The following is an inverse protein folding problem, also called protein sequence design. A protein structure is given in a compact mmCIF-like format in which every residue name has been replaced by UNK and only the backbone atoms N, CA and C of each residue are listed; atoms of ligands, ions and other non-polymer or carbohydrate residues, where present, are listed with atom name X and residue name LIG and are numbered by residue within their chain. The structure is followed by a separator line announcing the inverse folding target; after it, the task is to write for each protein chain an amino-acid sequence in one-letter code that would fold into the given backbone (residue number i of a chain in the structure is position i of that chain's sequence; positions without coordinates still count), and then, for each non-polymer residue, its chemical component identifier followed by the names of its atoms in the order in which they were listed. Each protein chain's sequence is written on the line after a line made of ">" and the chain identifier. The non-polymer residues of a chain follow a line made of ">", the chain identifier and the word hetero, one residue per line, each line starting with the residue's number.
data_IF_489235677311
#
_entry.id   IF_489235677311
#
_cell.length_a   1.000
_cell.length_b   1.000
_cell.length_c   1.000
_cell.angle_alpha   90.00
_cell.angle_beta   90.00
_cell.angle_gamma   90.00
#
_symmetry.space_group_name_H-M   'P 1'
#
loop_
_entity.id
_entity.type
_entity.pdbx_description
1 polymer ?
#
# COMPACT_ATOMS: atom_id res chain seq x y z
N UNK A 1 18.92 -5.03 -23.98
CA UNK A 1 18.46 -5.40 -24.16
C UNK A 1 16.97 -4.38 -23.77
N UNK A 2 16.31 -3.84 -24.73
CA UNK A 2 15.59 -2.89 -24.75
C UNK A 2 13.91 -3.67 -23.98
N UNK A 3 13.33 -3.55 -22.46
CA UNK A 3 12.39 -3.68 -22.18
C UNK A 3 11.03 -3.47 -22.64
N UNK A 4 10.11 -4.55 -23.17
CA UNK A 4 9.25 -4.09 -23.94
C UNK A 4 8.67 -3.22 -22.90
N UNK A 5 7.34 -2.23 -23.75
CA UNK A 5 6.65 -1.66 -22.81
C UNK A 5 5.53 -2.33 -22.01
N UNK A 6 4.90 -3.86 -22.63
CA UNK A 6 4.33 -4.31 -21.63
C UNK A 6 4.61 -5.16 -20.53
N UNK A 7 6.27 -4.94 -20.45
CA UNK A 7 6.65 -5.37 -18.94
C UNK A 7 6.79 -4.44 -17.94
N UNK A 8 6.91 -3.08 -18.49
CA UNK A 8 6.72 -2.60 -17.04
C UNK A 8 5.27 -2.26 -16.62
N UNK A 9 5.20 -2.29 -14.94
CA UNK A 9 3.94 -1.68 -14.81
C UNK A 9 3.78 -0.25 -14.81
N UNK A 10 2.66 0.17 -14.77
CA UNK A 10 2.07 1.68 -15.13
C UNK A 10 0.38 1.26 -15.12
N UNK A 11 0.39 2.90 -14.33
CA UNK A 11 -0.93 2.95 -13.95
C UNK A 11 -1.71 4.16 -14.67
N UNK A 12 -2.76 5.15 -14.49
CA UNK A 12 -3.02 5.96 -14.66
C UNK A 12 -3.79 6.86 -14.05
N UNK A 13 -3.55 8.07 -14.31
CA UNK A 13 -3.93 9.23 -13.45
C UNK A 13 -4.75 10.22 -14.08
N UNK A 14 -6.10 10.57 -14.28
CA UNK A 14 -7.13 10.81 -14.86
C UNK A 14 -7.02 10.75 -16.12
N UNK A 15 -6.38 9.29 -16.46
CA UNK A 15 -6.73 8.84 -17.82
C UNK A 15 -5.41 8.62 -18.44
N UNK A 16 -4.31 9.40 -18.09
CA UNK A 16 -2.62 9.89 -18.61
C UNK A 16 -1.81 8.29 -17.80
N UNK A 17 -1.44 7.99 -18.79
CA UNK A 17 -0.57 7.13 -18.55
C UNK A 17 0.77 7.35 -17.38
N UNK A 18 0.98 6.26 -16.41
CA UNK A 18 1.87 6.98 -15.07
C UNK A 18 2.65 5.80 -15.09
N UNK A 19 4.18 5.95 -14.92
CA UNK A 19 5.26 5.49 -15.41
C UNK A 19 5.48 4.35 -13.58
N UNK A 20 5.83 3.62 -13.38
CA UNK A 20 6.05 3.03 -12.15
C UNK A 20 7.73 2.56 -12.23
N UNK A 21 8.53 2.50 -11.23
CA UNK A 21 9.62 2.36 -11.19
C UNK A 21 9.76 1.09 -10.67
N UNK A 22 10.80 -0.17 -11.47
CA UNK A 22 10.61 -1.22 -10.97
C UNK A 22 9.42 -1.94 -11.70
N UNK A 23 8.99 -3.62 -10.94
CA UNK A 23 8.16 -4.12 -11.14
C UNK A 23 7.33 -4.17 -9.80
N UNK A 24 5.64 -4.39 -10.38
CA UNK A 24 5.14 -4.69 -9.21
C UNK A 24 5.03 -5.92 -8.66
N UNK A 25 5.10 -6.48 -7.40
CA UNK A 25 5.21 -7.44 -6.39
C UNK A 25 3.98 -8.14 -7.18
N UNK A 26 4.20 -9.78 -7.05
CA UNK A 26 3.44 -11.05 -7.71
C UNK A 26 2.81 -11.30 -6.59
N UNK A 27 1.76 -12.07 -6.90
CA UNK A 27 1.54 -13.27 -6.11
C UNK A 27 2.34 -13.94 -6.06
N UNK A 28 2.33 -15.04 -5.08
CA UNK A 28 3.80 -16.06 -5.21
C UNK A 28 4.70 -15.76 -4.68
N UNK A 29 5.59 -14.99 -4.85
CA UNK A 29 6.62 -14.59 -4.63
C UNK A 29 6.80 -14.11 -3.11
N UNK A 30 7.94 -13.89 -2.45
CA UNK A 30 8.34 -13.79 -1.38
C UNK A 30 8.49 -12.35 -0.81
N UNK A 31 7.57 -11.95 -0.03
CA UNK A 31 7.32 -10.51 0.03
C UNK A 31 8.45 -9.30 0.55
N UNK A 32 8.92 -8.83 -0.50
CA UNK A 32 10.01 -7.93 0.14
C UNK A 32 10.14 -7.20 1.51
N UNK A 33 11.37 -7.86 2.41
CA UNK A 33 11.06 -6.44 3.52
C UNK A 33 11.42 -5.19 3.60
N UNK A 34 10.70 -4.48 4.23
CA UNK A 34 10.38 -3.22 4.96
C UNK A 34 10.83 -2.77 6.26
N UNK A 35 11.27 -1.37 5.91
CA UNK A 35 11.00 0.14 7.12
C UNK A 35 10.33 0.73 7.06
N UNK A 36 8.98 0.57 7.02
CA UNK A 36 8.13 1.76 7.55
C UNK A 36 8.27 2.73 8.90
N UNK A 37 7.81 3.79 8.74
CA UNK A 37 7.77 4.90 10.42
C UNK A 37 6.31 5.05 10.70
N UNK A 38 6.19 4.31 11.66
CA UNK A 38 4.73 4.78 12.58
C UNK A 38 4.00 5.82 12.97
N UNK A 39 3.65 6.16 13.62
CA UNK A 39 3.09 7.30 13.52
C UNK A 39 3.51 7.80 15.26
N UNK A 40 4.32 7.18 15.89
CA UNK A 40 5.28 7.38 17.27
C UNK A 40 6.66 7.55 16.76
N UNK A 41 6.76 7.51 15.38
CA UNK A 41 8.34 7.79 14.74
C UNK A 41 9.10 6.64 15.05
N UNK A 42 8.39 5.67 15.47
CA UNK A 42 9.39 3.81 15.65
C UNK A 42 9.04 3.36 14.51
N UNK A 43 10.08 2.15 13.73
CA UNK A 43 10.31 1.55 12.77
C UNK A 43 9.30 0.48 13.04
N UNK A 44 8.75 -0.02 11.77
CA UNK A 44 7.92 -1.10 11.57
C UNK A 44 8.55 -1.97 10.33
N UNK A 45 9.15 -3.23 10.59
CA UNK A 45 9.55 -4.10 9.18
C UNK A 45 8.49 -5.45 9.15
N UNK A 46 8.31 -6.12 7.86
CA UNK A 46 7.56 -7.27 7.97
C UNK A 46 8.61 -8.28 8.57
N UNK A 47 9.35 -8.35 8.83
CA UNK A 47 9.81 -9.72 10.16
C UNK A 47 8.94 -8.95 11.43
N UNK A 48 8.24 -7.90 11.63
CA UNK A 48 7.82 -7.63 12.86
C UNK A 48 6.69 -8.19 12.98
N UNK A 49 5.93 -8.45 11.67
CA UNK A 49 4.61 -9.27 11.26
C UNK A 49 4.40 -10.68 10.93
N UNK A 50 5.94 -11.34 11.08
CA UNK A 50 5.25 -12.48 10.85
C UNK A 50 4.48 -13.35 11.74
N UNK A 51 3.94 -14.30 11.37
CA UNK A 51 2.41 -14.98 11.98
C UNK A 51 1.25 -14.38 11.78
N UNK A 52 1.49 -13.38 11.25
CA UNK A 52 0.17 -12.30 11.03
C UNK A 52 0.21 -12.35 9.49
N UNK A 53 -1.46 -12.51 8.77
CA UNK A 53 -1.36 -11.74 7.33
C UNK A 53 -1.36 -10.61 7.49
N UNK A 54 -1.23 -9.86 6.35
CA UNK A 54 -0.97 -8.55 6.07
C UNK A 54 -1.80 -7.92 4.94
N UNK A 55 -2.41 -6.70 5.57
CA UNK A 55 -2.97 -6.10 4.17
C UNK A 55 -2.07 -4.98 4.02
N UNK A 56 -1.92 -4.51 2.97
CA UNK A 56 -0.70 -3.52 2.81
C UNK A 56 -1.95 -2.30 1.83
N UNK A 57 -2.80 -1.17 2.03
CA UNK A 57 -3.06 -0.18 1.29
C UNK A 57 -2.47 0.75 1.17
N UNK A 58 -1.97 0.73 -0.02
CA UNK A 58 -0.69 1.71 -0.71
C UNK A 58 -1.70 2.82 -1.22
N UNK A 59 -1.26 3.75 -0.88
CA UNK A 59 -1.99 4.87 -1.49
C UNK A 59 -1.13 6.30 -2.21
N UNK A 60 -1.64 7.46 -2.72
CA UNK A 60 -1.10 8.25 -2.98
C UNK A 60 -0.81 9.61 -2.03
N UNK A 61 -1.77 9.83 -1.00
CA UNK A 61 -1.63 10.39 -0.19
C UNK A 61 -3.04 11.00 0.66
N UNK A 62 -3.16 10.85 2.17
CA UNK A 62 -4.28 11.16 2.64
C UNK A 62 -4.95 12.23 2.78
N UNK A 63 -4.23 13.30 2.19
CA UNK A 63 -5.04 14.54 1.06
C UNK A 63 -5.88 14.73 0.37
N UNK A 64 -6.39 13.21 -0.40
CA UNK A 64 -7.40 13.06 -1.43
C UNK A 64 -8.26 12.36 -1.36
N UNK A 65 -9.47 12.84 -1.25
CA UNK A 65 -10.31 12.17 -1.22
C UNK A 65 -10.66 10.53 -1.52
N UNK A 66 -9.92 9.43 -2.67
CA UNK A 66 -10.03 8.26 -2.63
C UNK A 66 -9.54 7.99 -1.40
N UNK A 67 -8.12 8.42 -1.11
CA UNK A 67 -7.31 7.67 -0.47
C UNK A 67 -7.92 7.71 0.89
N UNK A 68 -8.61 8.88 1.37
CA UNK A 68 -9.10 8.79 2.68
C UNK A 68 -10.29 7.55 2.85
N UNK A 69 -11.15 7.94 2.04
CA UNK A 69 -12.49 6.97 1.60
C UNK A 69 -11.74 4.87 1.97
N UNK A 70 -10.39 4.96 1.28
CA UNK A 70 -10.17 3.29 1.24
C UNK A 70 -9.30 3.17 2.40
N UNK A 71 -9.03 4.55 3.05
CA UNK A 71 -8.29 4.27 4.26
C UNK A 71 -9.43 3.80 5.70
N UNK A 72 -10.75 4.42 5.52
CA UNK A 72 -11.95 4.28 6.03
C UNK A 72 -12.54 3.06 5.95
N UNK A 73 -12.38 2.96 4.77
CA UNK A 73 -12.72 1.44 4.84
C UNK A 73 -12.58 -0.02 5.12
N UNK A 74 -10.98 0.04 5.03
CA UNK A 74 -10.36 -0.93 5.08
C UNK A 74 -10.38 -0.68 7.07
N UNK A 75 -10.34 0.51 7.39
CA UNK A 75 -10.16 0.48 9.12
C UNK A 75 -11.63 -0.34 9.48
N UNK A 76 -13.21 -0.05 9.41
CA UNK A 76 -14.27 -1.00 9.16
C UNK A 76 -13.94 -2.61 8.86
N UNK A 77 -13.42 -2.46 7.79
CA UNK A 77 -13.44 -4.07 7.74
C UNK A 77 -12.28 -4.68 8.38
N UNK A 78 -10.68 -3.88 8.57
CA UNK A 78 -10.22 -4.51 9.34
C UNK A 78 -10.39 -5.18 10.82
N UNK A 79 -11.64 -4.39 11.49
CA UNK A 79 -12.12 -4.61 12.75
C UNK A 79 -12.97 -6.56 12.28
N UNK A 80 -13.20 -7.22 11.51
CA UNK A 80 -13.69 -7.88 11.40
C UNK A 80 -12.61 -9.43 10.87
N UNK A 81 -11.91 -8.65 10.84
CA UNK A 81 -10.23 -9.80 10.17
C UNK A 81 -9.02 -10.01 11.76
N UNK A 82 -9.60 -10.75 12.46
CA UNK A 82 -8.69 -11.12 13.46
C UNK A 82 -7.59 -11.71 12.68
N UNK A 83 -6.62 -11.45 13.63
CA UNK A 83 -5.18 -12.54 13.12
C UNK A 83 -4.51 -11.62 11.65
N UNK A 84 -5.24 -10.10 11.27
CA UNK A 84 -4.53 -9.78 10.30
C UNK A 84 -4.42 -8.00 10.70
N UNK A 85 -3.22 -7.90 10.30
CA UNK A 85 -3.34 -6.30 10.17
C UNK A 85 -3.09 -5.42 8.98
N UNK A 86 -3.74 -4.38 9.19
CA UNK A 86 -3.63 -3.65 7.91
C UNK A 86 -3.04 -2.67 8.15
N UNK A 87 -2.33 -2.27 7.09
CA UNK A 87 -1.53 -0.90 7.14
C UNK A 87 -2.16 0.10 6.08
N UNK A 88 -1.65 1.45 6.26
CA UNK A 88 -2.29 2.47 5.82
C UNK A 88 -0.76 2.84 5.10
N UNK A 89 -0.33 2.99 3.77
CA UNK A 89 1.02 3.51 3.42
C UNK A 89 0.96 4.32 2.39
N UNK A 90 1.90 5.51 2.68
CA UNK A 90 2.12 6.39 2.08
C UNK A 90 3.30 7.52 2.16
N UNK A 91 3.84 8.06 1.40
CA UNK A 91 4.95 9.27 1.71
C UNK A 91 4.43 10.11 2.13
N UNK A 92 3.26 10.44 2.61
CA UNK A 92 2.82 11.46 3.99
C UNK A 92 3.20 11.31 5.22
N UNK A 93 3.75 12.17 5.82
CA UNK A 93 4.60 12.05 6.95
C UNK A 93 4.20 11.35 8.60
N UNK A 94 4.55 11.29 9.28
CA UNK A 94 3.76 10.04 10.22
C UNK A 94 2.71 11.15 10.79
N UNK A 95 3.35 12.51 11.21
CA UNK A 95 2.55 13.49 11.70
C UNK A 95 1.17 14.04 11.16
N UNK A 96 0.94 13.61 10.00
CA UNK A 96 -0.21 13.76 8.50
C UNK A 96 -0.89 12.27 9.00
N UNK A 97 -0.50 11.68 9.23
CA UNK A 97 -1.16 10.13 9.55
C UNK A 97 -1.58 10.47 10.77
N UNK A 98 -0.99 10.67 12.01
CA UNK A 98 -1.63 10.54 12.65
C UNK A 98 -2.68 11.18 13.21
N UNK A 99 -2.59 13.00 12.67
CA UNK A 99 -4.02 13.83 12.91
C UNK A 99 -5.16 13.55 11.74
N UNK A 100 -4.92 11.98 10.62
CA UNK A 100 -6.01 12.10 10.08
C UNK A 100 -6.58 10.86 10.60
N UNK A 101 -6.19 9.94 11.67
CA UNK A 101 -6.24 8.93 12.15
C UNK A 101 -6.88 9.37 13.28
N UNK A 102 -6.87 10.40 14.06
CA UNK A 102 -7.41 10.84 15.45
C UNK A 102 -8.92 11.32 15.12
N UNK A 103 -9.11 12.25 13.98
CA UNK A 103 -9.47 13.05 13.34
C UNK A 103 -10.89 12.29 12.30
N UNK A 104 -10.37 10.88 11.56
CA UNK A 104 -11.49 10.17 11.11
C UNK A 104 -11.89 9.06 12.16
N UNK A 105 -11.32 9.22 13.42
CA UNK A 105 -11.54 7.75 14.36
C UNK A 105 -10.84 6.64 14.17
N UNK A 106 -9.99 6.76 13.31
CA UNK A 106 -9.32 5.45 12.71
C UNK A 106 -7.88 4.49 13.82
N UNK A 107 -8.63 3.29 14.33
CA UNK A 107 -8.16 2.58 15.21
C UNK A 107 -7.54 0.88 14.98
N UNK A 108 -8.20 0.61 13.88
CA UNK A 108 -8.22 -0.92 13.25
C UNK A 108 -7.13 -1.01 12.40
N UNK A 109 -6.61 0.12 11.56
CA UNK A 109 -5.72 0.25 10.43
C UNK A 109 -4.21 0.54 11.11
N UNK A 110 -2.97 0.33 11.16
CA UNK A 110 -2.19 0.90 11.61
C UNK A 110 -1.18 2.07 10.23
N UNK A 111 -1.25 3.15 10.64
CA UNK A 111 -0.60 4.03 9.73
C UNK A 111 0.70 4.04 9.55
N UNK A 112 1.31 3.90 8.68
CA UNK A 112 2.75 4.23 8.22
C UNK A 112 2.96 4.75 7.18
N UNK A 113 4.53 5.44 6.92
CA UNK A 113 4.84 6.75 6.28
C UNK A 113 6.19 5.96 5.47
N UNK A 114 6.09 6.27 4.19
CA UNK A 114 7.62 5.68 3.67
C UNK A 114 8.23 6.96 2.84
N UNK A 115 8.15 8.05 3.90
CA UNK A 115 9.11 9.07 3.90
C UNK A 115 10.31 9.41 3.88
N UNK A 116 11.28 8.21 4.78
CA UNK A 116 12.32 7.98 4.95
C UNK A 116 12.90 6.94 3.17
N UNK A 117 13.99 7.01 2.96
CA UNK A 117 14.73 6.10 1.73
C UNK A 117 14.61 4.87 1.80
N UNK A 118 13.89 4.57 2.11
CA UNK A 118 14.62 2.77 2.54
C UNK A 118 13.93 1.57 1.09
N UNK A 119 14.12 1.71 0.47
CA UNK A 119 13.52 0.91 -0.54
C UNK A 119 12.21 0.51 -1.33
N UNK A 120 11.35 0.48 -0.40
CA UNK A 120 10.04 -0.01 -0.17
C UNK A 120 9.44 0.33 -1.68
N UNK A 121 9.30 1.86 -1.71
CA UNK A 121 8.41 2.35 -3.27
C UNK A 121 9.43 1.76 -4.39
N UNK A 122 10.59 0.72 -4.37
CA UNK A 122 11.28 0.46 -5.48
C UNK A 122 10.72 -1.08 -5.29
N UNK A 123 11.21 -1.61 -4.31
CA UNK A 123 11.14 -2.89 -4.08
C UNK A 123 9.84 -3.63 -4.38
N UNK A 124 8.60 -2.67 -4.05
CA UNK A 124 7.06 -3.55 -3.97
C UNK A 124 6.75 -3.21 -5.83
N UNK A 125 7.61 -2.02 -6.33
CA UNK A 125 7.39 -1.61 -7.53
C UNK A 125 5.94 -0.80 -7.49
N UNK A 126 5.81 0.26 -6.45
CA UNK A 126 5.12 1.53 -6.19
C UNK A 126 5.32 3.01 -7.03
N UNK A 127 6.87 3.08 -6.81
CA UNK A 127 6.46 4.32 -7.10
C UNK A 127 6.91 5.12 -8.68
N UNK A 128 5.90 6.13 -8.40
CA UNK A 128 5.50 6.97 -9.57
C UNK A 128 6.87 7.30 -9.99
N UNK A 129 6.75 7.46 -11.21
CA UNK A 129 8.49 8.00 -11.83
C UNK A 129 8.26 9.55 -12.89
N UNK A 130 6.70 9.77 -13.25
CA UNK A 130 6.22 10.43 -13.98
C UNK A 130 5.06 11.13 -13.38
N UNK A 131 4.79 12.58 -14.95
CA UNK A 131 3.63 13.31 -14.12
C UNK A 131 3.56 13.45 -12.99
N UNK A 132 2.14 14.20 -12.65
CA UNK A 132 2.05 14.92 -11.29
C UNK A 132 1.99 14.50 -10.20
N UNK A 133 1.84 13.20 -10.14
CA UNK A 133 2.08 12.59 -8.60
C UNK A 133 3.55 12.00 -8.76
N UNK A 134 4.61 12.52 -9.67
CA UNK A 134 6.04 11.95 -9.73
C UNK A 134 6.55 11.96 -7.87
N UNK A 135 6.28 10.81 -7.51
CA UNK A 135 7.24 10.86 -6.39
C UNK A 135 6.23 10.70 -5.18
N UNK A 136 5.47 10.36 -5.40
CA UNK A 136 4.10 9.49 -5.16
C UNK A 136 3.80 7.96 -4.99
N UNK A 137 3.36 7.00 -4.16
CA UNK A 137 3.07 5.79 -4.05
C UNK A 137 1.75 5.64 -4.95
N UNK A 138 1.54 4.64 -6.01
CA UNK A 138 0.69 4.04 -6.80
C UNK A 138 -0.61 3.68 -6.10
N UNK A 139 -1.74 3.80 -6.16
CA UNK A 139 -3.04 3.05 -5.31
C UNK A 139 -2.46 1.90 -6.06
N UNK A 140 -2.83 1.06 -4.36
CA UNK A 140 -2.54 -0.36 -4.58
C UNK A 140 -2.59 -1.05 -3.70
N UNK A 141 -3.30 -2.73 -3.75
CA UNK A 141 -3.54 -3.93 -1.92
C UNK A 141 -2.51 -4.39 -2.35
N UNK A 142 -1.79 -4.93 -1.52
CA UNK A 142 -0.94 -5.88 -1.32
C UNK A 142 -1.21 -7.25 -0.20
N UNK A 143 -1.91 -8.45 -0.21
CA UNK A 143 -1.81 -8.97 0.43
C UNK A 143 -0.75 -9.90 0.97
N UNK A 144 -0.31 -10.10 2.20
CA UNK A 144 0.95 -11.41 2.54
C UNK A 144 0.34 -12.15 3.58
N UNK A 145 0.63 -13.59 3.53
CA UNK A 145 0.17 -14.47 4.32
C UNK A 145 1.42 -14.27 5.71
N UNK A 146 1.48 -15.09 6.38
CA UNK A 146 1.64 -15.47 7.55
C UNK A 146 3.16 -16.14 7.85
N UNK A 147 3.41 -16.69 6.29
CA UNK A 147 4.78 -17.19 5.96
C UNK A 147 5.79 -15.96 5.58
N UNK A 148 5.02 -15.27 4.95
CA UNK A 148 5.57 -13.84 4.22
C UNK A 148 5.48 -13.87 2.85
N UNK A 149 4.86 -14.65 2.52
CA UNK A 149 4.28 -14.79 0.95
C UNK A 149 3.55 -13.77 0.44
N UNK A 150 3.93 -13.38 -0.61
CA UNK A 150 2.40 -12.27 -1.13
C UNK A 150 1.20 -13.67 -2.01
N UNK A 151 0.49 -13.58 -1.67
CA UNK A 151 -0.88 -14.51 -1.85
C UNK A 151 -2.20 -13.20 -2.68
N UNK A 152 -1.76 -11.94 -2.48
CA UNK A 152 -2.66 -11.31 -3.87
C UNK A 152 -2.15 -10.10 -4.09
N UNK A 153 -2.30 -9.19 -5.01
CA UNK A 153 -2.06 -8.15 -5.48
C UNK A 153 -2.74 -7.31 -6.50
N UNK A 154 -2.79 -6.23 -6.20
CA UNK A 154 -3.87 -5.11 -7.22
C UNK A 154 -3.14 -4.30 -7.52
N UNK A 155 -2.39 -3.75 -8.66
CA UNK A 155 -2.29 -2.07 -9.32
C UNK A 155 -3.62 -1.38 -9.69
N UNK A 156 -4.40 -0.57 -8.98
CA UNK A 156 -5.44 -0.20 -9.49
C UNK A 156 -4.91 0.73 -10.70
N UNK A 157 -5.84 -0.16 -12.20
CA UNK A 157 -5.61 0.50 -12.96
C UNK A 157 -5.60 2.26 -13.26
N UNK A 158 -6.37 2.86 -12.60
CA UNK A 158 -6.56 4.49 -12.56
C UNK A 158 -7.06 4.83 -10.84
N UNK A 159 -5.71 6.10 -11.05
CA UNK A 159 -5.11 6.18 -9.54
C UNK A 159 -6.46 7.27 -8.69
N UNK A 160 -7.15 7.52 -9.21
CA UNK A 160 -8.84 8.24 -9.08
C UNK A 160 -9.67 7.12 -8.71
N UNK A 161 -9.68 5.86 -8.77
CA UNK A 161 -10.41 4.69 -8.26
C UNK A 161 -10.14 4.26 -6.92
N UNK A 162 -11.37 3.69 -6.65
CA UNK A 162 -11.27 3.00 -5.24
C UNK A 162 -10.74 1.12 -5.40
N UNK A 163 -9.62 0.36 -4.37
CA UNK A 163 -9.41 -1.02 -4.96
C UNK A 163 -10.47 -1.34 -4.80
N UNK A 164 -10.32 -2.62 -5.10
CA UNK A 164 -11.30 -4.07 -5.11
C UNK A 164 -10.84 -4.54 -3.78
N UNK A 165 -11.90 -4.10 -2.70
CA UNK A 165 -11.82 -4.97 -1.32
C UNK A 165 -12.38 -6.09 -1.16
N UNK A 166 -13.07 -6.62 -2.07
CA UNK A 166 -13.62 -7.74 -1.79
C UNK A 166 -12.90 -8.64 -2.45
N UNK A 167 -12.16 -8.54 -3.27
CA UNK A 167 -10.72 -10.05 -3.91
C UNK A 167 -9.60 -9.48 -2.54
N UNK A 168 -9.13 -8.21 -2.09
CA UNK A 168 -8.36 -8.28 -0.94
C UNK A 168 -8.88 -8.99 0.46
N UNK A 169 -10.04 -8.92 0.41
CA UNK A 169 -10.64 -9.75 1.65
C UNK A 169 -10.79 -10.99 1.58
N UNK A 170 -10.98 -11.86 0.34
CA UNK A 170 -11.06 -13.07 -0.07
C UNK A 170 -9.87 -14.14 -0.09
N UNK A 171 -8.40 -13.09 -0.27
CA UNK A 171 -7.27 -13.68 0.04
C UNK A 171 -6.88 -13.58 1.23
N UNK A 172 -7.78 -13.47 2.46
CA UNK A 172 -7.14 -13.26 3.67
C UNK A 172 -7.70 -14.60 4.27
N UNK A 173 -6.93 -15.60 4.67
CA UNK A 173 -7.24 -16.80 5.49
C UNK A 173 -8.05 -16.46 6.80
N UNK A 174 -9.30 -16.95 6.94
CA UNK A 174 -10.19 -16.62 8.33
C UNK A 174 -9.96 -17.84 8.84
#
# INVERSE_FOLDING_TARGET
>A
RQMCIRDRSITKFKGQPVQIAGEFVKAGAAAPDFELVKTDLSTLSLKDLRGKQVILNIFPSLDTGVCAASVRKFNKLAAELPGTVVLAVSKDLPFAHARFCTVEGIENVVPVSDFRKTSFDESYGVLMTDGPLKGLLARSVVVIDGDGKVVYTELVPEITQEPDYDKALAAVKR
#
